data_IF_641502107414
#
_entry.id   IF_641502107414
#
_cell.length_a   1.000
_cell.length_b   1.000
_cell.length_c   1.000
_cell.angle_alpha   90.00
_cell.angle_beta   90.00
_cell.angle_gamma   90.00
#
_symmetry.space_group_name_H-M   'P 1'
#
loop_
_entity.id
_entity.type
_entity.pdbx_description
1 polymer ?
#
# COMPACT_ATOMS: atom_id res chain seq x y z
N UNK A 1 -21.09 -13.77 12.24
CA UNK A 1 -21.08 -12.41 11.92
C UNK A 1 -19.47 -12.09 12.64
N UNK A 2 -18.87 -12.01 11.72
CA UNK A 2 -17.22 -11.78 12.24
C UNK A 2 -16.79 -10.46 12.54
N UNK A 3 -17.08 -10.10 13.89
CA UNK A 3 -16.26 -8.87 14.38
C UNK A 3 -14.75 -9.20 14.30
N UNK A 4 -14.39 -7.99 13.78
CA UNK A 4 -12.75 -7.86 13.73
C UNK A 4 -12.40 -7.23 15.14
N UNK A 5 -12.22 -7.93 15.98
CA UNK A 5 -11.32 -7.24 17.32
C UNK A 5 -9.78 -7.00 17.27
N UNK A 6 -9.91 -5.94 16.60
CA UNK A 6 -8.17 -5.52 16.85
C UNK A 6 -7.87 -4.81 18.32
N UNK A 7 -7.58 -6.29 18.97
CA UNK A 7 -6.33 -5.80 20.66
C UNK A 7 -5.21 -6.04 20.17
N UNK A 8 -4.58 -4.46 19.82
CA UNK A 8 -3.10 -4.01 20.42
C UNK A 8 -2.36 -3.80 21.27
N UNK A 9 -1.65 -4.81 21.81
CA UNK A 9 -0.60 -4.64 22.49
C UNK A 9 0.34 -3.90 22.56
N UNK A 10 0.33 -2.18 23.84
CA UNK A 10 1.21 -1.14 23.64
C UNK A 10 2.58 -1.70 24.51
N UNK A 11 3.55 -2.19 23.63
CA UNK A 11 5.22 -1.66 23.85
C UNK A 11 5.55 -0.81 23.84
N UNK A 12 5.75 0.05 24.49
CA UNK A 12 6.58 1.31 24.28
C UNK A 12 8.21 1.09 24.47
N UNK A 13 8.28 0.69 23.16
CA UNK A 13 9.95 0.32 22.77
C UNK A 13 10.63 2.23 22.19
N UNK A 14 11.49 3.01 23.19
CA UNK A 14 12.17 4.21 22.91
C UNK A 14 13.19 3.40 21.83
N UNK A 15 12.84 3.59 20.65
CA UNK A 15 13.76 3.13 19.26
C UNK A 15 13.27 4.30 18.36
N UNK A 16 13.78 5.10 18.01
CA UNK A 16 13.89 6.12 16.88
C UNK A 16 13.12 5.44 15.55
N UNK A 17 11.54 5.26 16.33
CA UNK A 17 10.94 4.21 14.93
C UNK A 17 11.16 5.05 13.71
N UNK A 18 11.59 4.76 12.74
CA UNK A 18 11.55 4.94 11.10
C UNK A 18 9.98 4.73 10.58
N UNK A 19 9.74 5.66 10.24
CA UNK A 19 8.41 5.49 9.39
C UNK A 19 8.60 5.79 7.48
N UNK A 20 8.37 4.38 7.00
CA UNK A 20 8.25 4.35 5.85
C UNK A 20 7.05 4.44 5.35
N UNK A 21 7.22 5.02 4.20
CA UNK A 21 5.35 5.74 3.88
C UNK A 21 5.83 5.17 2.24
N UNK A 22 4.93 4.03 2.19
CA UNK A 22 4.31 3.51 0.49
C UNK A 22 3.56 3.88 -0.10
N UNK A 23 3.59 4.74 -1.33
CA UNK A 23 2.57 4.51 -2.14
C UNK A 23 1.82 3.60 -2.84
N UNK A 24 0.51 3.20 -2.72
CA UNK A 24 0.50 2.12 -3.89
C UNK A 24 -0.44 2.68 -5.00
N UNK A 25 -0.76 2.52 -5.96
CA UNK A 25 -1.59 2.47 -6.69
C UNK A 25 -2.12 1.55 -7.63
N UNK A 26 -3.80 1.62 -7.25
CA UNK A 26 -4.45 0.28 -7.75
C UNK A 26 -5.50 0.45 -8.38
N UNK A 27 -6.45 -0.48 -8.79
CA UNK A 27 -7.17 -0.29 -9.39
C UNK A 27 -8.33 -1.37 -9.09
N UNK A 28 -9.71 -0.94 -9.11
CA UNK A 28 -10.62 -1.43 -8.14
C UNK A 28 -12.31 -1.97 -9.01
N UNK A 29 -12.40 -1.44 -10.02
CA UNK A 29 -13.21 -1.65 -11.02
C UNK A 29 -12.92 -2.38 -12.10
N UNK A 30 -11.83 -2.20 -13.24
CA UNK A 30 -11.58 -2.62 -14.41
C UNK A 30 -10.91 -4.02 -14.24
N UNK A 31 -10.53 -4.49 -12.97
CA UNK A 31 -10.08 -5.94 -13.17
C UNK A 31 -10.56 -6.62 -11.55
N UNK A 32 -11.81 -7.28 -11.64
CA UNK A 32 -12.04 -7.76 -10.78
C UNK A 32 -11.02 -8.84 -9.96
N UNK A 33 -10.69 -9.76 -10.52
CA UNK A 33 -9.26 -10.07 -10.12
C UNK A 33 -7.90 -10.00 -9.44
N UNK A 34 -8.00 -9.01 -9.93
CA UNK A 34 -6.65 -7.73 -8.78
C UNK A 34 -7.12 -6.47 -8.36
N UNK A 35 -7.98 -6.50 -8.18
CA UNK A 35 -9.32 -5.41 -7.43
C UNK A 35 -8.15 -5.42 -5.81
N UNK A 36 -8.19 -4.34 -5.51
CA UNK A 36 -7.64 -3.66 -4.00
C UNK A 36 -8.73 -4.13 -3.39
N UNK A 37 -9.85 -4.43 -3.46
CA UNK A 37 -11.03 -4.98 -2.68
C UNK A 37 -10.40 -6.21 -2.25
N UNK A 38 -10.01 -7.30 -2.87
CA UNK A 38 -9.86 -8.81 -3.00
C UNK A 38 -8.30 -9.11 -2.72
N UNK A 39 -7.20 -8.24 -3.64
CA UNK A 39 -5.80 -8.74 -2.92
C UNK A 39 -5.06 -7.49 -2.05
N UNK A 40 -5.89 -6.46 -1.61
CA UNK A 40 -4.96 -5.42 -1.13
C UNK A 40 -4.61 -5.75 0.74
N UNK A 41 -5.72 -7.26 1.40
CA UNK A 41 -5.68 -7.67 2.49
C UNK A 41 -4.19 -8.44 2.51
N UNK A 42 -3.36 -8.43 1.39
CA UNK A 42 -2.45 -9.37 1.12
C UNK A 42 -1.12 -8.53 1.67
N UNK A 43 -1.24 -7.51 1.50
CA UNK A 43 -0.38 -6.03 1.95
C UNK A 43 -0.11 -6.44 3.06
N UNK A 44 -1.08 -6.11 3.98
CA UNK A 44 -1.34 -6.39 5.69
C UNK A 44 -0.65 -7.81 6.18
N UNK A 45 -0.94 -8.96 5.53
CA UNK A 45 -0.13 -10.03 6.10
C UNK A 45 0.81 -10.58 5.43
N UNK A 46 1.62 -9.70 4.06
CA UNK A 46 3.33 -9.30 3.91
C UNK A 46 3.68 -8.78 4.72
N UNK A 47 3.10 -8.00 4.94
CA UNK A 47 4.00 -7.10 6.68
C UNK A 47 3.97 -7.68 8.21
N UNK A 48 2.89 -8.35 8.03
CA UNK A 48 2.75 -9.16 9.64
C UNK A 48 3.71 -10.29 9.43
N UNK A 49 4.08 -11.25 8.62
CA UNK A 49 5.19 -12.13 8.24
C UNK A 49 6.51 -11.40 8.18
N UNK A 50 6.61 -10.44 7.75
CA UNK A 50 8.62 -9.82 7.51
C UNK A 50 8.41 -9.09 9.02
N UNK A 51 7.47 -8.96 9.89
CA UNK A 51 7.68 -8.27 10.88
C UNK A 51 8.14 -9.72 12.29
N UNK A 52 7.54 -10.76 11.61
CA UNK A 52 7.82 -11.84 12.34
C UNK A 52 9.28 -12.75 11.93
N UNK A 53 9.20 -12.61 10.82
CA UNK A 53 10.72 -13.42 10.37
C UNK A 53 11.97 -12.45 10.56
N UNK A 54 11.71 -11.42 10.58
CA UNK A 54 12.91 -10.74 10.58
C UNK A 54 12.94 -9.30 11.23
N UNK A 55 12.28 -9.74 12.45
CA UNK A 55 12.48 -8.07 14.00
C UNK A 55 12.24 -7.24 13.26
N UNK A 56 11.17 -6.22 12.35
CA UNK A 56 11.11 -5.27 11.97
C UNK A 56 11.00 -4.36 12.71
N UNK A 57 10.76 -4.26 14.30
CA UNK A 57 10.19 -3.80 15.39
C UNK A 57 10.55 -1.85 15.20
N UNK A 58 11.67 -1.87 14.25
CA UNK A 58 12.34 -0.55 14.62
C UNK A 58 11.65 0.68 13.18
N UNK A 59 10.89 -0.25 12.53
CA UNK A 59 10.03 0.36 11.04
C UNK A 59 8.48 0.28 11.07
N UNK A 60 7.87 1.78 11.31
CA UNK A 60 6.67 1.93 10.89
C UNK A 60 6.09 1.98 9.63
N UNK A 61 5.57 1.22 8.97
CA UNK A 61 4.83 1.72 7.60
C UNK A 61 3.23 2.20 7.37
N UNK A 62 3.68 3.20 6.65
CA UNK A 62 2.26 3.88 6.34
C UNK A 62 2.15 4.02 5.33
N UNK A 63 0.85 3.14 4.59
CA UNK A 63 0.60 3.20 3.42
C UNK A 63 -0.42 4.15 2.59
N UNK A 64 -0.23 4.67 1.62
CA UNK A 64 -0.72 5.58 0.88
C UNK A 64 -1.79 5.09 -0.28
N UNK A 65 -2.69 4.75 -0.15
CA UNK A 65 -3.63 4.02 -1.35
C UNK A 65 -4.39 5.14 -2.53
N UNK A 66 -3.90 4.31 -3.91
CA UNK A 66 -4.52 5.77 -5.11
C UNK A 66 -5.28 4.59 -5.71
N UNK A 67 -6.70 5.01 -6.59
CA UNK A 67 -7.09 4.27 -7.54
C UNK A 67 -7.05 4.86 -8.75
N UNK A 68 -6.08 4.56 -9.79
CA UNK A 68 -5.82 5.04 -11.48
C UNK A 68 -6.65 4.37 -12.27
N UNK A 69 -7.43 3.20 -11.58
CA UNK A 69 -8.67 2.95 -13.11
C UNK A 69 -7.63 2.13 -14.12
N UNK A 70 -6.33 1.81 -14.46
CA UNK A 70 -5.40 2.24 -15.42
C UNK A 70 -5.56 3.29 -16.32
N UNK A 71 -6.23 4.76 -16.08
CA UNK A 71 -5.58 5.65 -16.79
C UNK A 71 -3.74 5.83 -16.61
N UNK A 72 -3.45 6.36 -17.86
CA UNK A 72 -2.20 6.50 -17.36
C UNK A 72 -1.89 7.93 -16.82
N UNK A 73 -2.54 8.88 -16.94
CA UNK A 73 -2.42 10.39 -16.79
C UNK A 73 -2.79 10.12 -15.36
N UNK A 74 -3.99 9.51 -14.85
CA UNK A 74 -3.69 9.31 -13.24
C UNK A 74 -3.21 8.73 -12.33
N UNK A 75 -2.13 7.69 -12.85
CA UNK A 75 -1.24 6.95 -12.72
C UNK A 75 -0.14 7.32 -12.28
N UNK A 76 0.18 8.50 -13.33
CA UNK A 76 1.69 9.33 -13.15
C UNK A 76 1.27 10.84 -12.30
N UNK A 77 -0.02 11.05 -12.18
CA UNK A 77 -0.46 12.26 -11.09
C UNK A 77 -0.32 11.89 -9.78
N UNK A 78 -0.79 10.34 -9.67
CA UNK A 78 -0.57 10.16 -8.35
C UNK A 78 0.42 9.52 -7.94
N UNK A 79 1.68 9.04 -9.05
CA UNK A 79 3.09 8.93 -8.58
C UNK A 79 3.62 10.22 -8.44
N UNK A 80 3.53 11.35 -9.19
CA UNK A 80 4.08 12.61 -8.80
C UNK A 80 3.70 13.05 -7.68
N UNK A 81 1.85 12.81 -6.98
CA UNK A 81 1.88 13.38 -5.77
C UNK A 81 2.90 12.68 -4.88
N UNK A 82 2.55 11.39 -4.58
CA UNK A 82 3.01 10.12 -3.53
C UNK A 82 4.75 10.78 -3.31
N UNK A 83 5.53 10.79 -4.54
CA UNK A 83 7.09 11.38 -4.59
C UNK A 83 6.93 12.76 -4.07
N UNK A 84 6.16 13.73 -4.49
CA UNK A 84 6.67 15.32 -4.38
C UNK A 84 6.19 15.98 -3.05
N UNK A 85 4.60 15.62 -2.32
CA UNK A 85 4.09 16.05 -1.68
C UNK A 85 3.62 15.25 -0.30
N UNK A 86 3.72 13.92 -0.39
CA UNK A 86 3.27 12.80 0.64
C UNK A 86 4.83 12.07 1.22
N UNK A 87 6.03 12.52 0.42
CA UNK A 87 7.38 12.13 0.86
C UNK A 87 7.25 10.39 0.53
N UNK A 88 6.48 9.78 -0.41
CA UNK A 88 6.72 8.15 -0.18
C UNK A 88 7.99 7.87 -0.71
N UNK A 89 8.59 6.81 0.16
CA UNK A 89 9.97 6.50 -0.06
C UNK A 89 9.74 4.90 -1.01
N UNK A 90 8.75 4.57 -1.25
CA UNK A 90 8.16 3.53 -1.94
C UNK A 90 7.11 3.76 -3.34
N UNK A 91 7.44 3.39 -4.19
CA UNK A 91 5.89 3.41 -5.28
C UNK A 91 5.54 2.08 -5.91
N UNK A 92 4.48 1.65 -5.62
CA UNK A 92 4.14 0.49 -6.40
C UNK A 92 2.76 0.87 -6.94
N UNK A 93 3.47 0.65 -8.45
CA UNK A 93 2.56 0.62 -9.46
C UNK A 93 1.50 -0.08 -9.81
N UNK A 94 0.21 0.24 -10.67
CA UNK A 94 -0.49 -0.98 -10.89
C UNK A 94 -0.74 -1.62 -11.35
N UNK A 95 -1.82 -2.84 -11.36
CA UNK A 95 -1.45 -3.96 -11.76
C UNK A 95 -2.45 -4.39 -13.37
N UNK A 96 -1.88 -3.23 -14.13
CA UNK A 96 -2.37 -2.95 -15.36
C UNK A 96 -1.72 -3.17 -16.62
N UNK A 97 -2.48 -4.77 -17.54
CA UNK A 97 -1.88 -4.82 -18.76
C UNK A 97 -1.55 -3.87 -19.51
N UNK A 98 -0.46 -4.02 -20.48
CA UNK A 98 -0.15 -3.49 -21.43
C UNK A 98 -0.90 -3.22 -22.82
N UNK A 99 -1.16 -2.30 -22.73
CA UNK A 99 -2.29 -1.51 -23.46
C UNK A 99 -3.59 -0.91 -23.25
N UNK A 100 -4.04 -1.12 -21.62
CA UNK A 100 -5.49 -0.54 -21.32
C UNK A 100 -4.95 1.14 -21.09
N UNK A 101 -3.95 1.58 -21.40
CA UNK A 101 -4.10 3.01 -21.16
C UNK A 101 -4.54 3.56 -21.62
N UNK A 102 -6.04 4.17 -21.27
CA UNK A 102 -6.85 5.20 -22.01
C UNK A 102 -5.84 6.34 -22.80
N UNK A 103 -5.89 6.57 -23.74
CA UNK A 103 -5.68 7.44 -24.57
C UNK A 103 -6.34 8.96 -24.40
#
# INVERSE_FOLDING_TARGET
MFTCSEEGDAKTVNTMVKTVTVGIIAVEQLLPQVAWSVCGGAVGLALDKIREEHNFEDFDFRFLVGYSQCDLAQTLGLGIEYMSNQQADIVIGPPCPQGMQRQ
#
